data_IF_184346622964
#
_entry.id   IF_184346622964
#
_cell.length_a   1.000
_cell.length_b   1.000
_cell.length_c   1.000
_cell.angle_alpha   90.00
_cell.angle_beta   90.00
_cell.angle_gamma   90.00
#
_symmetry.space_group_name_H-M   'P 1'
#
loop_
_entity.id
_entity.type
_entity.pdbx_description
1 polymer ?
#
# COMPACT_ATOMS: atom_id res chain seq x y z
N UNK A 1 -6.05 -23.11 6.58
CA UNK A 1 -6.47 -23.55 5.58
C UNK A 1 -5.58 -22.60 4.48
N UNK A 2 -4.35 -23.89 3.89
CA UNK A 2 -3.35 -23.17 3.08
C UNK A 2 -3.50 -23.02 2.21
N UNK A 3 -3.33 -21.35 1.88
CA UNK A 3 -3.51 -20.79 0.29
C UNK A 3 -2.78 -21.31 -0.60
N UNK A 4 -3.45 -22.10 -1.71
CA UNK A 4 -2.99 -22.61 -2.88
C UNK A 4 -1.62 -21.73 -3.33
N UNK A 5 -0.52 -21.88 -3.25
CA UNK A 5 0.11 -20.73 -3.74
C UNK A 5 0.19 -20.70 -5.47
N UNK A 6 -0.59 -20.17 -6.30
CA UNK A 6 -1.15 -20.28 -7.74
C UNK A 6 0.13 -20.25 -8.16
N UNK A 7 0.22 -20.94 -9.46
CA UNK A 7 1.55 -20.86 -10.54
C UNK A 7 0.98 -20.26 -11.29
N UNK A 8 0.41 -18.82 -10.91
CA UNK A 8 0.63 -17.58 -11.83
C UNK A 8 1.54 -17.13 -12.64
N UNK A 9 1.60 -17.19 -13.79
CA UNK A 9 3.12 -17.11 -14.50
C UNK A 9 2.85 -15.45 -14.85
N UNK A 10 3.34 -14.71 -14.03
CA UNK A 10 3.75 -13.23 -14.02
C UNK A 10 4.56 -12.62 -15.00
N UNK A 11 4.36 -11.22 -16.04
CA UNK A 11 5.42 -11.29 -16.84
C UNK A 11 6.77 -10.82 -16.49
N UNK A 12 7.72 -10.93 -17.58
CA UNK A 12 8.96 -10.50 -17.02
C UNK A 12 9.18 -9.45 -16.97
N UNK A 13 8.35 -8.59 -17.33
CA UNK A 13 8.45 -6.72 -16.96
C UNK A 13 8.05 -6.82 -15.71
N UNK A 14 6.77 -7.40 -15.46
CA UNK A 14 6.14 -7.39 -13.60
C UNK A 14 6.92 -8.19 -12.47
N UNK A 15 8.41 -8.84 -12.85
CA UNK A 15 9.23 -9.76 -11.75
C UNK A 15 9.90 -8.56 -12.44
N UNK A 16 10.37 -7.93 -13.31
CA UNK A 16 11.67 -7.26 -13.43
C UNK A 16 11.57 -5.65 -12.52
N UNK A 17 9.82 -5.09 -12.27
CA UNK A 17 9.46 -4.16 -11.21
C UNK A 17 9.90 -4.51 -9.47
N UNK A 18 9.08 -5.88 -9.81
CA UNK A 18 8.57 -6.02 -8.10
C UNK A 18 10.13 -6.13 -7.57
N UNK A 19 11.34 -7.04 -8.85
CA UNK A 19 12.59 -7.12 -8.29
C UNK A 19 13.41 -5.89 -8.01
N UNK A 20 12.92 -4.46 -9.06
CA UNK A 20 13.91 -2.82 -8.59
C UNK A 20 13.23 -2.46 -7.21
N UNK A 21 12.16 -2.98 -7.12
CA UNK A 21 11.08 -2.08 -6.11
C UNK A 21 11.07 -2.56 -4.67
N UNK A 22 11.83 -4.40 -4.59
CA UNK A 22 12.16 -4.93 -3.45
C UNK A 22 13.56 -4.11 -3.14
N UNK A 23 14.53 -4.22 -4.01
CA UNK A 23 16.10 -3.23 -3.94
C UNK A 23 15.51 -2.02 -3.49
N UNK A 24 14.66 -1.03 -3.96
CA UNK A 24 14.21 0.14 -3.23
C UNK A 24 13.69 0.35 -1.75
N UNK A 25 13.13 -0.71 -1.58
CA UNK A 25 12.16 -1.20 -0.30
C UNK A 25 13.34 -0.92 0.86
N UNK A 26 14.56 -2.18 0.37
CA UNK A 26 15.55 -2.26 1.79
C UNK A 26 16.18 -0.81 1.29
N UNK A 27 16.31 0.25 0.22
CA UNK A 27 17.30 1.48 0.89
C UNK A 27 16.44 2.04 1.41
N UNK A 28 14.80 2.03 1.38
CA UNK A 28 13.73 3.05 2.48
C UNK A 28 14.05 2.48 3.91
N UNK A 29 14.27 1.12 3.94
CA UNK A 29 14.40 0.79 5.31
C UNK A 29 16.19 0.87 5.97
N UNK A 30 17.03 1.91 5.27
CA UNK A 30 17.80 1.91 5.59
C UNK A 30 19.65 1.11 5.27
N UNK A 31 19.31 0.06 4.98
CA UNK A 31 20.38 -0.85 4.60
C UNK A 31 20.58 -0.84 3.42
N UNK A 32 22.05 -1.28 3.19
CA UNK A 32 22.96 -1.13 1.70
C UNK A 32 22.32 -2.14 0.71
N UNK A 33 22.02 -1.16 -0.34
CA UNK A 33 21.19 -2.13 -1.64
C UNK A 33 22.41 -2.81 -2.18
N UNK A 34 24.17 -1.75 -2.58
CA UNK A 34 24.29 -2.47 -3.16
C UNK A 34 25.29 -3.80 -2.97
N UNK A 35 24.95 -4.13 -1.27
CA UNK A 35 25.62 -5.27 -0.60
C UNK A 35 24.46 -6.23 0.42
N UNK A 36 22.90 -6.12 -0.57
CA UNK A 36 21.86 -6.51 -0.22
C UNK A 36 21.81 -7.21 -1.13
N UNK A 37 20.97 -8.95 -1.39
CA UNK A 37 20.51 -9.53 -2.02
C UNK A 37 19.28 -9.76 -1.63
N UNK A 38 18.32 -9.59 -2.98
CA UNK A 38 17.04 -10.36 -2.46
C UNK A 38 17.11 -11.78 -3.28
N UNK A 39 16.36 -13.02 -2.48
CA UNK A 39 16.87 -13.92 -2.56
C UNK A 39 15.72 -14.97 -3.17
N UNK A 40 14.62 -14.25 -3.00
CA UNK A 40 13.09 -14.72 -3.60
C UNK A 40 11.98 -13.80 -2.97
N UNK A 41 11.11 -13.59 -4.30
CA UNK A 41 9.47 -13.17 -4.20
C UNK A 41 8.68 -14.18 -4.58
N UNK A 42 7.47 -14.01 -4.10
CA UNK A 42 6.14 -14.66 -3.78
C UNK A 42 4.85 -13.51 -3.79
N UNK A 43 4.24 -13.96 -5.21
CA UNK A 43 3.09 -13.03 -5.13
C UNK A 43 1.69 -13.86 -3.60
N UNK A 44 1.85 -13.08 -2.86
CA UNK A 44 0.40 -13.87 -2.11
C UNK A 44 -0.89 -12.97 -2.22
N UNK A 45 -1.45 -12.26 -2.75
CA UNK A 45 -2.35 -11.88 -2.96
C UNK A 45 -2.53 -11.68 -4.02
N UNK A 46 -3.72 -11.21 -5.79
CA UNK A 46 -3.37 -10.92 -6.61
C UNK A 46 -5.00 -10.92 -7.08
N UNK A 47 -5.37 -9.81 -7.15
CA UNK A 47 -6.91 -9.32 -7.52
C UNK A 47 -6.51 -8.49 -8.86
N UNK A 48 -7.33 -9.11 -10.43
CA UNK A 48 -7.14 -8.62 -11.41
C UNK A 48 -7.87 -7.45 -10.79
N UNK A 49 -7.16 -6.20 -12.60
CA UNK A 49 -8.34 -5.16 -12.75
C UNK A 49 -9.69 -5.26 -13.27
N UNK A 50 -10.82 -4.66 -12.66
CA UNK A 50 -12.20 -4.87 -13.42
C UNK A 50 -12.91 -3.37 -13.69
N UNK A 51 -13.65 -3.51 -15.11
CA UNK A 51 -13.87 -2.38 -15.12
C UNK A 51 -14.43 -1.51 -14.26
N UNK A 52 -14.81 -1.71 -13.10
CA UNK A 52 -15.14 -1.17 -11.85
C UNK A 52 -14.40 -0.98 -10.59
N UNK A 53 -13.27 -1.35 -10.99
CA UNK A 53 -11.80 -1.24 -9.64
C UNK A 53 -10.84 -1.99 -10.29
N UNK A 54 -9.77 -0.96 -9.27
CA UNK A 54 -8.50 -1.37 -9.30
C UNK A 54 -7.70 -3.06 -9.17
N UNK A 55 -7.22 -3.56 -9.98
CA UNK A 55 -6.71 -4.63 -9.95
C UNK A 55 -5.61 -4.02 -8.44
N UNK A 56 -5.36 -5.32 -7.47
CA UNK A 56 -3.79 -5.42 -6.45
C UNK A 56 -3.66 -6.02 -6.63
N UNK A 57 -2.12 -6.17 -6.02
CA UNK A 57 -1.07 -7.22 -6.11
C UNK A 57 -0.32 -7.18 -4.90
N UNK A 58 -0.48 -8.29 -3.77
CA UNK A 58 0.66 -8.07 -2.86
C UNK A 58 1.86 -9.18 -3.03
N UNK A 59 3.03 -8.61 -3.15
CA UNK A 59 4.37 -9.68 -2.90
C UNK A 59 4.91 -9.45 -1.74
N UNK A 60 5.19 -10.66 -1.46
CA UNK A 60 6.91 -10.98 -0.55
C UNK A 60 7.85 -11.16 -0.80
N UNK A 61 9.20 -10.58 -0.25
CA UNK A 61 10.17 -11.09 -0.83
C UNK A 61 11.27 -11.40 0.60
N UNK A 62 11.99 -12.13 0.48
CA UNK A 62 13.11 -12.35 1.32
C UNK A 62 14.33 -11.81 0.93
N UNK A 63 14.62 -11.13 2.05
CA UNK A 63 16.53 -10.83 1.58
C UNK A 63 17.64 -11.36 2.33
N UNK A 64 18.23 -10.64 2.10
CA UNK A 64 19.55 -10.94 2.85
C UNK A 64 20.41 -9.13 2.70
N UNK A 65 20.12 -8.81 3.73
CA UNK A 65 20.45 -6.92 3.72
C UNK A 65 21.88 -6.95 4.65
N UNK A 66 22.46 -5.77 4.29
CA UNK A 66 23.32 -5.59 5.12
C UNK A 66 23.00 -4.15 5.93
N UNK A 67 23.53 -3.80 7.32
CA UNK A 67 23.01 -2.91 7.81
C UNK A 67 24.02 -1.53 7.73
N UNK A 68 23.92 -0.50 8.45
CA UNK A 68 24.87 0.68 8.89
C UNK A 68 26.14 -0.16 9.29
N UNK A 69 26.04 -0.85 10.15
CA UNK A 69 27.06 -1.64 11.03
C UNK A 69 27.46 -2.36 10.36
N UNK A 70 27.39 -2.95 8.83
CA UNK A 70 28.19 -4.07 8.63
C UNK A 70 27.90 -5.02 8.43
N UNK A 71 26.91 -5.87 9.20
CA UNK A 71 26.26 -6.88 9.58
C UNK A 71 25.12 -7.22 8.82
N UNK A 72 25.55 -8.74 8.06
CA UNK A 72 24.33 -8.97 7.02
C UNK A 72 23.24 -9.88 8.09
N UNK A 73 21.83 -9.15 7.83
CA UNK A 73 20.39 -9.87 8.21
C UNK A 73 19.83 -10.57 7.28
N UNK A 74 19.19 -11.53 7.69
CA UNK A 74 18.01 -11.83 7.05
C UNK A 74 16.48 -11.25 7.32
N UNK A 75 15.96 -10.80 5.84
CA UNK A 75 15.28 -9.69 6.50
C UNK A 75 13.65 -10.20 5.67
N UNK A 76 12.65 -9.44 5.54
CA UNK A 76 11.35 -10.08 4.92
C UNK A 76 10.46 -8.70 4.84
N UNK A 77 10.27 -8.72 3.56
CA UNK A 77 9.97 -7.51 2.76
C UNK A 77 8.40 -7.62 2.15
N UNK A 78 7.49 -6.47 2.32
CA UNK A 78 6.25 -6.61 1.05
C UNK A 78 6.27 -5.34 0.27
N UNK A 79 5.65 -5.40 -0.47
CA UNK A 79 5.55 -4.66 -2.05
C UNK A 79 3.63 -4.49 -2.49
N UNK A 80 2.93 -3.63 -2.52
CA UNK A 80 1.56 -3.60 -2.00
C UNK A 80 1.65 -2.62 -3.62
N UNK A 81 0.91 -3.04 -4.89
CA UNK A 81 0.27 -2.48 -6.04
C UNK A 81 -0.96 -2.69 -6.17
N UNK A 82 -1.18 -0.95 -6.64
CA UNK A 82 -2.58 -1.07 -7.47
C UNK A 82 -1.96 -1.36 -9.28
N UNK A 83 -3.51 -1.31 -9.65
CA UNK A 83 -2.56 -1.79 -10.83
C UNK A 83 -4.17 -0.83 -11.67
N UNK A 84 -3.94 -0.33 -12.84
CA UNK A 84 -5.08 0.42 -13.61
C UNK A 84 -4.38 0.39 -14.99
N UNK A 85 -5.31 -0.15 -16.06
CA UNK A 85 -4.50 -0.24 -17.44
C UNK A 85 -3.89 -0.74 -17.23
N UNK A 86 -3.14 -1.85 -16.87
CA UNK A 86 -1.52 -2.42 -17.24
C UNK A 86 -0.76 -1.88 -16.68
N UNK A 87 -0.68 -0.82 -15.85
CA UNK A 87 0.01 0.34 -14.68
C UNK A 87 0.18 -0.30 -13.67
N UNK A 88 1.19 -1.01 -12.98
CA UNK A 88 1.48 -0.94 -11.62
C UNK A 88 1.91 0.34 -11.08
N UNK A 89 1.40 0.46 -9.85
CA UNK A 89 2.06 1.83 -8.94
C UNK A 89 2.19 1.08 -7.71
N UNK A 90 3.35 1.28 -6.94
CA UNK A 90 3.15 0.90 -5.51
C UNK A 90 2.64 1.68 -4.27
N UNK A 91 1.84 1.49 -3.93
CA UNK A 91 0.94 1.85 -2.89
C UNK A 91 1.47 1.95 -1.65
N UNK A 92 2.19 0.88 -1.38
CA UNK A 92 3.06 0.56 -0.03
C UNK A 92 4.11 -0.25 -0.12
N UNK A 93 5.37 -0.13 1.01
CA UNK A 93 6.41 -0.75 0.84
C UNK A 93 6.72 -1.21 2.24
N UNK A 94 7.43 -2.22 2.59
CA UNK A 94 8.44 -2.09 3.93
C UNK A 94 9.25 -3.67 4.41
N UNK A 95 9.98 -3.19 5.23
CA UNK A 95 10.64 -4.52 5.40
C UNK A 95 10.68 -4.83 7.18
N UNK A 96 10.60 -6.00 7.37
CA UNK A 96 10.59 -6.70 8.57
C UNK A 96 11.89 -7.34 8.90
N UNK A 97 11.98 -7.39 10.11
CA UNK A 97 13.27 -8.10 10.73
C UNK A 97 13.24 -9.35 11.01
N UNK A 98 11.91 -9.89 10.70
CA UNK A 98 11.49 -11.31 11.48
C UNK A 98 10.26 -11.41 10.59
N UNK A 99 10.26 -13.42 10.74
CA UNK A 99 8.69 -13.84 10.53
C UNK A 99 7.54 -13.12 11.05
N UNK A 100 8.01 -13.11 12.24
CA UNK A 100 6.76 -13.01 13.55
C UNK A 100 6.20 -11.64 12.66
N UNK A 101 6.90 -10.44 12.40
CA UNK A 101 6.52 -9.13 11.87
C UNK A 101 5.52 -9.11 10.78
N UNK A 102 6.17 -10.21 9.87
CA UNK A 102 5.41 -10.45 8.66
C UNK A 102 3.73 -10.99 8.93
N UNK A 103 3.64 -12.24 9.76
CA UNK A 103 2.79 -13.05 10.21
C UNK A 103 1.55 -11.80 10.83
N UNK A 104 2.44 -10.57 11.38
CA UNK A 104 1.14 -9.73 12.06
C UNK A 104 0.87 -8.72 11.27
N UNK A 105 1.55 -8.52 10.30
CA UNK A 105 1.49 -8.11 9.10
C UNK A 105 0.24 -8.02 7.97
N UNK A 106 0.92 -9.77 8.10
CA UNK A 106 -0.81 -10.35 6.95
C UNK A 106 -1.82 -10.71 7.61
N UNK A 107 -2.30 -10.92 9.21
CA UNK A 107 -3.38 -10.58 10.06
C UNK A 107 -3.98 -9.43 10.02
N UNK A 108 -3.29 -8.06 9.74
CA UNK A 108 -3.87 -6.83 10.01
C UNK A 108 -4.59 -6.20 8.20
N UNK A 109 -3.64 -7.12 7.78
CA UNK A 109 -4.30 -6.79 5.51
C UNK A 109 -5.26 -7.48 5.35
N UNK A 110 -5.56 -8.29 5.94
CA UNK A 110 -6.24 -10.01 5.21
C UNK A 110 -7.96 -8.90 6.42
N UNK A 111 -7.57 -8.78 7.53
CA UNK A 111 -8.84 -8.26 8.28
C UNK A 111 -9.12 -6.67 7.72
N UNK A 112 -7.81 -5.72 7.60
CA UNK A 112 -8.32 -4.50 7.08
C UNK A 112 -9.04 -4.34 5.34
N UNK A 113 -8.66 -5.54 4.44
CA UNK A 113 -9.45 -5.46 3.50
C UNK A 113 -11.39 -5.41 3.63
N UNK A 114 -11.33 -4.36 4.44
CA UNK A 114 -12.47 -3.61 4.35
C UNK A 114 -12.67 -2.31 3.07
N UNK A 115 -13.35 -2.85 2.41
CA UNK A 115 -13.87 -1.87 0.91
C UNK A 115 -13.93 -1.12 1.56
N UNK A 116 -13.69 0.47 1.17
CA UNK A 116 -13.70 1.68 1.97
C UNK A 116 -15.18 2.29 1.12
N UNK A 117 -16.68 1.53 2.22
CA UNK A 117 -17.27 1.14 1.73
C UNK A 117 -18.05 2.87 2.57
N UNK A 118 -18.77 3.54 1.30
CA UNK A 118 -19.29 4.70 1.83
C UNK A 118 -20.51 4.90 2.55
N UNK A 119 -21.06 3.84 3.32
CA UNK A 119 -21.74 3.49 4.58
C UNK A 119 -20.68 3.71 5.81
N UNK A 120 -19.41 4.31 5.99
CA UNK A 120 -18.71 4.29 7.48
C UNK A 120 -19.56 5.58 8.00
N UNK A 121 -20.27 5.38 9.39
CA UNK A 121 -20.56 6.55 9.74
C UNK A 121 -19.75 7.84 10.13
N UNK A 122 -18.56 7.95 10.00
CA UNK A 122 -17.94 9.03 10.17
C UNK A 122 -17.72 10.06 8.90
N UNK A 123 -17.59 9.50 7.58
CA UNK A 123 -18.07 10.23 6.35
C UNK A 123 -19.38 11.20 6.53
N UNK A 124 -20.15 10.68 7.17
CA UNK A 124 -21.60 11.55 7.26
C UNK A 124 -21.37 12.63 7.68
N UNK A 125 -20.50 12.36 8.97
CA UNK A 125 -20.60 13.81 10.21
C UNK A 125 -19.19 14.53 9.43
N UNK A 126 -18.63 14.10 8.54
CA UNK A 126 -17.53 14.96 8.04
C UNK A 126 -18.77 16.04 6.94
N UNK A 127 -19.22 15.27 5.82
CA UNK A 127 -20.33 15.76 5.02
C UNK A 127 -21.22 16.73 5.80
N UNK A 128 -21.87 16.71 7.04
CA UNK A 128 -22.73 17.14 7.88
C UNK A 128 -21.75 18.43 8.55
N UNK A 129 -20.32 18.44 9.16
CA UNK A 129 -19.54 19.40 9.47
C UNK A 129 -19.07 20.47 7.94
N UNK A 130 -19.03 19.99 6.79
CA UNK A 130 -18.72 20.74 5.51
C UNK A 130 -19.64 21.38 4.66
N UNK A 131 -20.86 21.15 5.00
CA UNK A 131 -21.92 21.89 4.67
C UNK A 131 -22.63 22.70 5.52
N UNK A 132 -22.33 22.75 6.80
CA UNK A 132 -22.18 23.60 8.17
C UNK A 132 -21.69 24.95 7.84
N UNK A 133 -20.38 24.59 7.96
CA UNK A 133 -19.47 25.59 7.54
C UNK A 133 -19.51 26.28 6.20
N UNK A 134 -19.85 25.53 5.12
CA UNK A 134 -20.42 26.09 4.21
C UNK A 134 -21.27 27.61 4.10
N UNK A 135 -22.35 27.05 4.68
CA UNK A 135 -23.35 27.40 5.57
C UNK A 135 -23.35 28.72 5.99
N UNK A 136 -22.76 28.84 7.20
CA UNK A 136 -22.48 29.82 8.00
C UNK A 136 -21.24 30.87 7.22
N UNK A 137 -20.85 30.21 6.40
CA UNK A 137 -20.02 31.38 5.44
C UNK A 137 -20.62 32.19 4.34
N UNK A 138 -21.62 31.29 3.78
CA UNK A 138 -22.31 31.62 2.91
C UNK A 138 -23.61 33.03 3.55
N UNK A 139 -24.02 32.60 4.32
CA UNK A 139 -24.66 33.27 5.60
C UNK A 139 -23.75 34.68 6.20
N UNK A 140 -22.94 34.32 6.21
CA UNK A 140 -21.99 35.72 6.50
C UNK A 140 -21.72 36.95 5.57
N UNK A 141 -21.00 36.44 4.28
CA UNK A 141 -21.25 37.06 2.83
C UNK A 141 -22.83 37.54 2.83
N UNK A 142 -23.62 37.36 2.82
CA UNK A 142 -24.90 37.59 2.60
C UNK A 142 -25.33 39.35 3.80
N UNK A 143 -24.96 38.68 4.72
CA UNK A 143 -25.27 39.90 6.13
C UNK A 143 -24.08 40.80 5.52
N UNK A 144 -22.73 40.54 5.30
CA UNK A 144 -22.26 41.88 4.80
C UNK A 144 -22.29 42.25 4.23
N UNK A 145 -22.72 41.91 2.97
CA UNK A 145 -23.48 42.43 1.67
C UNK A 145 -25.05 43.01 1.89
N UNK A 146 -25.79 42.55 3.02
CA UNK A 146 -26.97 43.70 3.39
C UNK A 146 -26.46 44.89 4.07
N UNK A 147 -25.35 44.68 5.18
CA UNK A 147 -25.33 46.00 6.00
C UNK A 147 -24.19 46.68 5.71
N UNK A 148 -23.70 46.59 3.94
CA UNK A 148 -22.89 47.56 3.16
C UNK A 148 -23.61 48.31 1.84
N UNK A 149 -25.49 47.21 2.09
CA UNK A 149 -26.21 48.61 1.19
C UNK A 149 -26.83 49.09 2.05
#
# INVERSE_FOLDING_TARGET
MGQETSTQRFSKRTLRQVSLDSVRALTGAFYCPDRSTVESFHCIDFQPETETSFGRQLWYFDAIATNEHNRELVVYGFLEYSEEFGSMEIVQDGVFESIAQRARFETVYHTATLKPTWRHPSHRWLFIGMTLVGSIWLASLLLNKLLAS
#
